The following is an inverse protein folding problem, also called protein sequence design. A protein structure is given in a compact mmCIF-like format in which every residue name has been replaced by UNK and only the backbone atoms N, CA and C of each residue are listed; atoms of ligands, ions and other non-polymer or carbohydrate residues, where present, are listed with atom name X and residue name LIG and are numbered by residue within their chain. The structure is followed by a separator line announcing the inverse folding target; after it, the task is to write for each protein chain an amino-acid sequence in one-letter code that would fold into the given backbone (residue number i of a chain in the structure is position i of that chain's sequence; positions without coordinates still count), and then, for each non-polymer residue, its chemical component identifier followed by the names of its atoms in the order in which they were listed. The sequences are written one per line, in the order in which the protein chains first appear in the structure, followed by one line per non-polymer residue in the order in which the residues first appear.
data_IF_622431289087
#
_entry.id   IF_622431289087
#
_cell.length_a   1.000
_cell.length_b   1.000
_cell.length_c   1.000
_cell.angle_alpha   90.00
_cell.angle_beta   90.00
_cell.angle_gamma   90.00
#
_symmetry.space_group_name_H-M   'P 1'
#
loop_
_entity.id
_entity.type
_entity.pdbx_description
1 polymer ?
#
# COMPACT_ATOMS: atom_id res chain seq x y z
N UNK A 1 -12.34 1.33 -7.09
CA UNK A 1 -11.44 0.02 -7.36
C UNK A 1 -12.45 -1.22 -7.55
N UNK A 2 -11.30 -1.50 -8.72
CA UNK A 2 -12.19 -2.65 -9.24
C UNK A 2 -11.13 -3.47 -9.60
N UNK A 3 -11.17 -4.59 -9.57
CA UNK A 3 -10.57 -6.34 -9.68
C UNK A 3 -11.17 -7.00 -10.52
N UNK A 4 -10.39 -7.56 -11.60
CA UNK A 4 -10.94 -8.67 -12.47
C UNK A 4 -9.65 -9.95 -12.36
N UNK A 5 -10.38 -10.92 -12.69
CA UNK A 5 -10.01 -12.31 -12.47
C UNK A 5 -10.55 -13.01 -13.34
N UNK A 6 -9.09 -13.53 -14.05
CA UNK A 6 -9.73 -14.52 -15.43
C UNK A 6 -9.07 -16.08 -14.80
N UNK A 7 -10.43 -16.65 -15.29
CA UNK A 7 -10.09 -18.18 -14.88
C UNK A 7 -8.78 -18.60 -15.83
N UNK A 8 -8.05 -19.77 -15.57
CA UNK A 8 -6.93 -20.41 -15.88
C UNK A 8 -6.22 -19.57 -16.02
N UNK A 9 -5.64 -18.18 -16.09
CA UNK A 9 -4.58 -17.57 -15.81
C UNK A 9 -3.94 -17.16 -14.71
N UNK A 10 -2.38 -16.99 -14.94
CA UNK A 10 -1.53 -17.31 -14.15
C UNK A 10 -1.47 -15.93 -13.48
N UNK A 11 0.15 -15.72 -13.23
CA UNK A 11 0.31 -14.15 -12.18
C UNK A 11 0.57 -13.18 -13.30
N UNK A 12 0.29 -11.96 -13.05
CA UNK A 12 0.43 -10.96 -14.48
C UNK A 12 1.09 -10.40 -14.31
N UNK A 13 2.58 -9.86 -15.27
CA UNK A 13 3.79 -8.89 -14.55
C UNK A 13 3.05 -7.60 -14.15
N UNK A 14 3.50 -6.54 -13.11
CA UNK A 14 3.61 -5.68 -12.91
C UNK A 14 4.69 -4.88 -14.39
N UNK A 15 4.29 -4.40 -15.01
CA UNK A 15 5.17 -3.23 -15.81
C UNK A 15 5.76 -2.47 -15.09
N UNK A 16 6.14 -1.22 -15.76
CA UNK A 16 7.17 -0.01 -14.91
C UNK A 16 5.98 1.38 -15.20
N UNK A 17 4.61 1.24 -16.18
CA UNK A 17 4.17 2.40 -15.74
C UNK A 17 2.67 2.78 -15.15
N UNK A 18 2.83 1.89 -14.12
CA UNK A 18 1.97 2.08 -12.89
C UNK A 18 2.49 2.05 -11.67
N UNK A 19 2.55 3.00 -11.02
CA UNK A 19 3.14 3.56 -10.07
C UNK A 19 2.46 2.62 -8.50
N UNK A 20 1.55 3.01 -7.95
CA UNK A 20 0.60 2.85 -7.10
C UNK A 20 -0.71 3.57 -7.51
N UNK A 21 -1.50 3.14 -6.54
CA UNK A 21 -2.93 3.57 -5.54
C UNK A 21 -2.90 4.11 -4.30
N UNK A 22 -2.94 5.70 -4.31
CA UNK A 22 -3.24 5.80 -2.87
C UNK A 22 -4.55 5.95 -1.93
N UNK A 23 -4.94 5.44 -0.82
CA UNK A 23 -6.07 5.82 0.26
C UNK A 23 -5.75 5.94 1.36
N UNK A 24 -6.58 7.09 1.70
CA UNK A 24 -6.17 7.80 3.64
C UNK A 24 -7.06 6.92 4.43
N UNK A 25 -6.75 7.40 5.57
CA UNK A 25 -6.53 6.79 6.59
C UNK A 25 -6.67 7.68 8.31
N UNK A 26 -8.02 7.55 8.89
CA UNK A 26 -7.78 8.71 10.18
C UNK A 26 -6.89 7.95 10.66
N UNK A 27 -6.34 6.78 10.87
CA UNK A 27 -5.03 6.65 11.76
C UNK A 27 -3.90 5.27 11.33
N UNK A 28 -2.98 6.40 10.78
CA UNK A 28 -2.06 5.59 10.33
C UNK A 28 -1.10 4.26 10.90
N UNK A 29 -0.67 4.66 12.28
CA UNK A 29 -0.08 4.38 12.99
C UNK A 29 -0.67 2.70 13.55
N UNK A 30 -1.76 2.35 13.51
CA UNK A 30 -2.95 1.07 13.79
C UNK A 30 -3.28 0.62 12.49
N UNK A 31 -3.39 1.37 11.23
CA UNK A 31 -3.49 0.89 10.37
C UNK A 31 -1.97 0.04 9.79
N UNK A 32 -0.61 0.63 9.85
CA UNK A 32 0.12 -0.02 10.15
C UNK A 32 0.65 -1.19 10.92
N UNK A 33 0.41 -0.68 11.99
CA UNK A 33 0.38 -2.09 12.86
C UNK A 33 -0.10 -3.77 12.69
N UNK A 34 -1.50 -3.25 11.94
CA UNK A 34 -2.33 -3.94 11.77
C UNK A 34 -1.29 -4.63 10.35
N UNK A 35 -1.12 -4.10 9.24
CA UNK A 35 -0.61 -4.66 8.00
C UNK A 35 0.75 -5.32 8.79
N UNK A 36 1.28 -4.92 9.45
CA UNK A 36 2.54 -5.39 9.57
C UNK A 36 2.59 -6.88 10.70
N UNK A 37 1.55 -6.74 11.29
CA UNK A 37 1.19 -8.07 11.79
C UNK A 37 0.34 -8.83 11.61
N UNK A 38 -0.09 -8.75 10.08
CA UNK A 38 -0.81 -9.76 8.80
C UNK A 38 0.40 -10.19 8.16
N UNK A 39 1.57 -9.76 8.11
CA UNK A 39 2.52 -9.98 7.55
C UNK A 39 3.07 -10.11 5.86
N UNK A 40 2.18 -8.43 5.67
CA UNK A 40 2.45 -8.16 4.35
C UNK A 40 3.80 -7.52 4.56
N UNK A 41 4.43 -6.95 3.01
CA UNK A 41 5.70 -6.13 2.93
C UNK A 41 4.84 -4.73 3.11
N UNK A 42 5.56 -4.00 4.06
CA UNK A 42 5.03 -2.51 4.41
C UNK A 42 6.49 -2.30 4.70
N UNK A 43 6.32 -0.99 4.67
CA UNK A 43 7.61 -0.09 4.50
C UNK A 43 7.16 0.53 6.05
N UNK A 44 8.20 1.38 6.70
CA UNK A 44 8.51 2.00 7.82
C UNK A 44 7.38 3.26 7.53
N UNK A 45 7.16 3.90 7.96
CA UNK A 45 6.03 5.30 7.84
C UNK A 45 7.37 6.39 7.56
N UNK A 46 7.03 7.29 6.61
CA UNK A 46 8.11 8.19 6.20
C UNK A 46 7.05 9.50 5.71
N UNK A 47 7.68 10.73 5.76
CA UNK A 47 7.02 12.00 5.74
C UNK A 47 8.30 12.83 5.21
N UNK A 48 7.65 14.33 5.43
CA UNK A 48 8.82 16.06 4.50
C UNK A 48 9.95 15.52 5.83
N UNK A 49 10.93 15.94 5.47
CA UNK A 49 12.07 16.42 6.79
C UNK A 49 11.03 17.71 7.70
N UNK A 50 11.21 17.05 9.45
CA UNK A 50 10.01 18.11 9.95
C UNK A 50 8.93 17.57 10.59
N UNK A 51 8.19 17.17 9.38
CA UNK A 51 6.80 16.69 9.62
C UNK A 51 6.56 15.76 10.59
N UNK A 52 5.56 15.06 11.10
CA UNK A 52 5.18 13.50 11.47
C UNK A 52 4.90 12.88 10.11
N UNK A 53 5.48 11.53 9.99
CA UNK A 53 4.88 10.22 9.13
C UNK A 53 3.45 10.67 8.96
N UNK A 54 3.57 10.27 7.44
CA UNK A 54 1.96 11.00 6.87
C UNK A 54 1.58 9.52 6.16
N UNK A 55 2.78 8.86 5.71
CA UNK A 55 2.43 7.96 4.52
C UNK A 55 3.43 6.56 4.91
N UNK A 56 3.05 5.58 4.53
CA UNK A 56 3.81 4.48 4.00
C UNK A 56 2.93 3.52 3.01
N UNK A 57 4.16 2.67 2.06
CA UNK A 57 3.13 1.68 1.15
C UNK A 57 3.21 0.20 1.93
N UNK A 58 2.41 -0.32 1.33
CA UNK A 58 2.11 -1.45 1.66
C UNK A 58 2.07 -2.60 0.00
N UNK A 59 2.60 -3.65 -0.03
CA UNK A 59 2.62 -4.55 -1.01
C UNK A 59 1.63 -5.37 -1.35
N UNK A 60 0.58 -5.69 -2.04
CA UNK A 60 -0.38 -6.70 -2.01
C UNK A 60 0.20 -7.93 -2.63
N UNK A 61 -0.55 -8.83 -2.46
CA UNK A 61 -0.33 -10.54 -3.26
C UNK A 61 -0.10 -10.48 -4.55
N UNK A 62 -0.44 -9.81 -5.34
CA UNK A 62 -0.54 -9.98 -6.97
C UNK A 62 0.91 -8.53 -7.68
N UNK A 63 1.48 -7.76 -6.62
CA UNK A 63 2.63 -7.03 -6.44
C UNK A 63 2.55 -5.72 -6.70
N UNK A 64 1.36 -5.29 -6.14
CA UNK A 64 0.86 -4.13 -6.86
C UNK A 64 0.90 -2.93 -5.65
N UNK A 65 1.79 -1.86 -5.52
CA UNK A 65 1.95 -0.92 -4.41
C UNK A 65 0.70 0.03 -4.04
N UNK A 66 0.64 -0.04 -2.56
CA UNK A 66 -0.57 0.70 -2.16
C UNK A 66 0.08 1.73 -1.18
N UNK A 67 -0.31 3.38 -1.64
CA UNK A 67 0.55 4.17 -0.90
C UNK A 67 -0.66 4.21 0.56
N UNK A 68 -0.24 4.24 1.59
CA UNK A 68 -1.41 4.65 2.52
C UNK A 68 -1.35 6.11 2.91
N UNK A 69 -2.24 7.18 3.07
CA UNK A 69 -1.61 8.38 3.35
C UNK A 69 -2.42 8.52 5.15
N UNK A 70 -2.14 9.27 5.35
CA UNK A 70 -3.34 9.99 6.85
C UNK A 70 -3.86 11.74 6.12
N UNK A 71 -5.06 11.75 6.91
CA UNK A 71 -6.25 12.34 6.27
C UNK A 71 -5.37 13.65 7.20
N UNK A 72 -5.80 14.80 6.62
CA UNK A 72 -5.44 16.70 6.91
C UNK A 72 -6.53 16.74 7.70
#
# INVERSE_FOLDING_TARGET
LELTYNYDHGPYVVGDGFAHIALSTPDLEALHQEHSAKGYEVTEPNGLPGTTPNYYFVKDPDGYKVEVIREK
#
